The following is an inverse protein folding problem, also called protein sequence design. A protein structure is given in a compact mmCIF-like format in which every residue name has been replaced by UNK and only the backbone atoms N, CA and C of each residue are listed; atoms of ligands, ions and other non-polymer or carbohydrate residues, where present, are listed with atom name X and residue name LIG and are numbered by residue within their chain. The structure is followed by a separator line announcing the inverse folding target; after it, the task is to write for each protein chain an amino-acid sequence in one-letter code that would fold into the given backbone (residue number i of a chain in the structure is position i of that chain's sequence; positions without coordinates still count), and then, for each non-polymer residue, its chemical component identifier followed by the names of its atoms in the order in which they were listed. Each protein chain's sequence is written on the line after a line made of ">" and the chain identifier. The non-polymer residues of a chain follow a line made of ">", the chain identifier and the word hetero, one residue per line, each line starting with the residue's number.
data_IF_321082997702
#
_entry.id   IF_321082997702
#
_cell.length_a   1.000
_cell.length_b   1.000
_cell.length_c   1.000
_cell.angle_alpha   90.00
_cell.angle_beta   90.00
_cell.angle_gamma   90.00
#
_symmetry.space_group_name_H-M   'P 1'
#
loop_
_entity.id
_entity.type
_entity.pdbx_description
1 polymer ?
#
# COMPACT_ATOMS: atom_id res chain seq x y z
N UNK A 1 -22.70 -20.20 9.34
CA UNK A 1 -22.21 -18.64 10.26
C UNK A 1 -23.26 -18.23 10.81
N UNK A 2 -23.26 -17.64 11.82
CA UNK A 2 -24.94 -17.15 12.35
C UNK A 2 -25.28 -15.97 11.71
N UNK A 3 -26.52 -15.64 11.79
CA UNK A 3 -27.55 -15.45 10.72
C UNK A 3 -26.44 -13.32 10.24
N UNK A 4 -26.25 -12.52 11.44
CA UNK A 4 -25.79 -11.77 11.56
C UNK A 4 -24.44 -11.50 10.59
N UNK A 5 -23.48 -12.29 10.49
CA UNK A 5 -22.74 -12.64 9.58
C UNK A 5 -22.85 -12.99 8.08
N UNK A 6 -23.60 -13.00 7.80
CA UNK A 6 -24.58 -13.70 6.18
C UNK A 6 -24.46 -12.04 5.97
N UNK A 7 -25.92 -11.54 6.54
CA UNK A 7 -26.22 -10.20 6.24
C UNK A 7 -24.84 -9.19 5.98
N UNK A 8 -23.76 -9.11 6.95
CA UNK A 8 -22.43 -8.29 7.47
C UNK A 8 -21.45 -8.71 5.51
N UNK A 9 -21.71 -9.85 5.21
CA UNK A 9 -20.78 -10.09 4.17
C UNK A 9 -22.02 -9.76 2.60
N UNK A 10 -23.08 -9.48 2.81
CA UNK A 10 -23.68 -9.03 1.38
C UNK A 10 -23.96 -7.43 1.80
N UNK A 11 -23.37 -6.65 2.47
CA UNK A 11 -23.25 -5.42 2.89
C UNK A 11 -22.34 -4.95 2.41
N UNK A 12 -21.22 -5.70 3.06
CA UNK A 12 -19.85 -6.05 2.07
C UNK A 12 -19.36 -5.94 0.97
N UNK A 13 -19.93 -6.94 0.13
CA UNK A 13 -20.08 -6.92 -1.21
C UNK A 13 -20.53 -5.70 -1.85
N UNK A 14 -21.85 -5.37 -1.75
CA UNK A 14 -22.54 -4.29 -2.29
C UNK A 14 -21.23 -3.18 -2.06
N UNK A 15 -20.82 -2.63 -0.53
CA UNK A 15 -20.26 -1.61 -0.90
C UNK A 15 -18.88 -1.53 -1.42
N UNK A 16 -17.80 -3.25 -1.51
CA UNK A 16 -16.95 -3.59 -2.16
C UNK A 16 -16.82 -3.03 -3.61
N UNK A 17 -18.26 -3.62 -4.21
CA UNK A 17 -18.61 -3.25 -6.14
C UNK A 17 -18.23 -2.23 -6.26
N UNK A 18 -19.61 -0.99 -5.15
CA UNK A 18 -18.89 0.06 -5.94
C UNK A 18 -18.24 1.23 -5.35
N UNK A 19 -17.38 1.00 -4.10
CA UNK A 19 -15.50 1.40 -4.07
C UNK A 19 -15.19 1.50 -5.57
N UNK A 20 -14.73 -0.29 -5.87
CA UNK A 20 -14.14 -0.44 -7.06
C UNK A 20 -14.45 0.65 -7.98
N UNK A 21 -15.94 0.73 -8.82
CA UNK A 21 -16.61 1.29 -9.77
C UNK A 21 -16.16 2.70 -9.58
N UNK A 22 -16.40 3.35 -8.44
CA UNK A 22 -15.51 4.66 -8.09
C UNK A 22 -13.88 4.63 -8.46
N UNK A 23 -13.43 3.86 -7.72
CA UNK A 23 -12.30 3.92 -8.39
C UNK A 23 -11.63 3.82 -9.74
N UNK A 24 -12.71 2.45 -10.67
CA UNK A 24 -12.52 2.97 -12.13
C UNK A 24 -12.93 4.42 -12.43
N UNK A 25 -13.91 5.02 -12.37
CA UNK A 25 -14.35 6.33 -12.62
C UNK A 25 -13.79 7.49 -12.53
N UNK A 26 -12.72 7.16 -11.60
CA UNK A 26 -11.45 8.55 -11.14
C UNK A 26 -11.01 8.25 -10.71
N UNK A 27 -9.48 7.25 -10.95
CA UNK A 27 -8.57 6.70 -10.52
C UNK A 27 -7.86 7.77 -9.65
N UNK A 28 -7.50 9.29 -10.00
CA UNK A 28 -6.66 10.20 -9.12
C UNK A 28 -7.53 10.31 -7.77
N UNK A 29 -8.88 10.64 -7.74
CA UNK A 29 -9.44 10.63 -6.50
C UNK A 29 -8.99 9.54 -5.56
N UNK A 30 -9.42 8.75 -6.09
CA UNK A 30 -9.10 7.56 -5.18
C UNK A 30 -7.91 7.17 -4.46
N UNK A 31 -6.37 7.48 -5.31
CA UNK A 31 -5.24 7.94 -4.99
C UNK A 31 -4.88 9.19 -4.48
N UNK A 32 -5.84 10.48 -3.95
CA UNK A 32 -5.53 11.54 -3.33
C UNK A 32 -6.18 11.18 -1.87
N UNK A 33 -7.39 9.97 -2.07
CA UNK A 33 -7.75 9.96 -1.09
C UNK A 33 -7.17 9.17 0.04
N UNK A 34 -6.41 8.28 -0.42
CA UNK A 34 -5.31 7.08 0.03
C UNK A 34 -4.79 7.85 0.43
N UNK A 35 -3.94 8.73 0.04
CA UNK A 35 -2.75 9.51 0.37
C UNK A 35 -3.44 10.39 1.71
N UNK A 36 -4.58 10.86 1.84
CA UNK A 36 -5.19 11.49 2.91
C UNK A 36 -5.50 10.84 3.95
N UNK A 37 -5.67 9.63 3.54
CA UNK A 37 -5.64 8.75 5.21
C UNK A 37 -4.30 8.37 5.41
N UNK A 38 -3.41 8.54 4.60
CA UNK A 38 -2.02 7.64 5.37
C UNK A 38 -1.04 9.04 6.03
N UNK A 39 -1.73 10.68 5.50
CA UNK A 39 -1.66 12.17 6.11
C UNK A 39 -2.06 11.76 7.25
N UNK A 40 -3.14 11.48 7.96
CA UNK A 40 -4.09 11.44 8.74
C UNK A 40 -3.48 9.77 9.62
N UNK A 41 -2.70 8.69 9.09
CA UNK A 41 -2.45 7.97 9.91
C UNK A 41 -1.15 8.44 10.76
N UNK A 42 0.03 9.26 9.52
CA UNK A 42 1.25 9.48 10.20
C UNK A 42 1.07 10.39 10.63
N UNK A 43 0.27 11.90 10.94
CA UNK A 43 0.23 12.59 11.83
C UNK A 43 -0.32 12.19 13.23
N UNK A 44 -1.27 10.86 13.09
CA UNK A 44 -1.16 10.45 14.76
C UNK A 44 -0.37 9.77 15.08
N UNK A 45 0.56 9.09 14.59
CA UNK A 45 1.81 8.05 14.49
C UNK A 45 2.93 9.28 15.19
N UNK A 46 3.04 10.46 14.15
CA UNK A 46 3.97 11.38 14.59
C UNK A 46 3.93 11.98 16.33
N UNK A 47 2.53 12.51 16.38
CA UNK A 47 2.47 13.11 17.73
C UNK A 47 2.43 11.89 18.40
N UNK A 48 1.61 10.67 18.31
CA UNK A 48 2.13 9.77 19.53
C UNK A 48 3.56 9.53 19.99
N UNK A 49 4.76 9.48 18.45
CA UNK A 49 6.16 9.28 18.97
C UNK A 49 6.85 10.24 19.81
N UNK A 50 6.34 11.65 19.56
CA UNK A 50 6.62 13.11 19.97
C UNK A 50 5.91 12.86 22.12
N UNK A 51 4.54 12.06 22.23
CA UNK A 51 3.97 12.34 23.29
C UNK A 51 4.89 11.06 23.86
N UNK A 52 4.90 10.07 23.88
CA UNK A 52 5.85 8.97 24.17
C UNK A 52 7.52 9.42 24.93
N UNK A 53 7.82 10.32 23.72
CA UNK A 53 9.43 10.49 23.83
C UNK A 53 8.95 11.72 24.85
N UNK A 54 8.06 12.31 25.44
CA UNK A 54 7.95 13.33 26.80
C UNK A 54 7.91 12.21 27.85
N UNK A 55 6.71 11.46 27.76
CA UNK A 55 6.55 10.75 29.27
C UNK A 55 7.92 9.63 28.92
N UNK A 56 8.30 8.97 28.70
CA UNK A 56 9.61 8.03 28.76
C UNK A 56 10.55 8.73 30.06
N UNK A 57 10.41 7.78 30.68
CA UNK A 57 11.84 8.14 31.88
C UNK A 57 13.12 8.15 30.76
N UNK A 58 13.58 7.05 30.11
CA UNK A 58 14.64 6.93 29.81
C UNK A 58 14.25 7.71 27.71
N UNK A 59 15.38 8.47 27.59
CA UNK A 59 15.06 9.41 26.36
C UNK A 59 16.11 9.41 25.36
N UNK A 60 15.56 8.48 24.57
CA UNK A 60 16.22 8.24 23.21
C UNK A 60 15.43 9.49 22.26
N UNK A 61 16.56 10.06 21.69
CA UNK A 61 16.67 11.37 20.78
C UNK A 61 16.11 10.68 19.40
N UNK A 62 16.30 9.62 19.21
CA UNK A 62 15.71 8.67 18.16
C UNK A 62 14.48 8.78 17.78
N UNK A 63 13.87 8.57 18.82
CA UNK A 63 11.93 8.63 18.94
C UNK A 63 11.76 9.96 18.68
N UNK A 64 12.01 10.75 19.42
CA UNK A 64 12.25 12.39 19.11
C UNK A 64 12.77 12.66 17.57
N UNK A 65 13.33 12.43 16.93
CA UNK A 65 13.39 12.70 15.87
C UNK A 65 12.46 11.90 14.97
N UNK A 66 12.05 10.54 15.31
CA UNK A 66 11.51 9.86 14.39
C UNK A 66 9.67 10.66 14.48
N UNK A 67 9.69 10.98 15.30
CA UNK A 67 8.34 11.60 15.48
C UNK A 67 7.98 13.03 14.79
N UNK A 68 9.26 13.92 14.68
CA UNK A 68 9.14 14.64 13.88
C UNK A 68 8.67 14.72 12.18
N UNK A 69 10.42 13.67 11.97
CA UNK A 69 10.14 13.70 10.71
C UNK A 69 9.04 13.12 9.70
N UNK A 70 7.84 12.41 10.55
CA UNK A 70 6.94 11.77 10.30
C UNK A 70 5.74 12.81 10.29
N UNK A 71 5.60 13.63 11.03
CA UNK A 71 4.91 14.67 11.60
C UNK A 71 4.77 15.55 10.38
N UNK A 72 5.85 16.07 10.00
CA UNK A 72 6.50 16.85 9.31
C UNK A 72 6.06 16.34 7.48
N UNK A 73 6.10 14.72 7.63
CA UNK A 73 5.53 14.42 6.54
C UNK A 73 4.25 14.21 6.09
N UNK A 74 3.63 14.44 7.11
CA UNK A 74 1.75 14.24 7.09
C UNK A 74 1.14 15.37 6.53
N UNK A 75 2.26 16.86 7.25
CA UNK A 75 1.98 18.05 7.36
C UNK A 75 2.46 18.84 5.44
N UNK A 76 3.45 17.93 4.81
CA UNK A 76 3.46 18.06 3.58
C UNK A 76 2.66 17.67 2.50
N UNK A 77 1.89 16.19 2.98
CA UNK A 77 0.97 15.45 2.53
C UNK A 77 -0.43 16.54 2.57
N UNK A 78 -1.01 17.16 3.25
CA UNK A 78 -1.97 18.02 3.93
C UNK A 78 -1.55 18.99 2.61
N UNK A 79 -0.58 19.72 2.88
CA UNK A 79 -0.18 21.11 2.55
C UNK A 79 -0.25 21.01 0.55
N UNK A 80 -0.08 19.81 0.17
CA UNK A 80 0.28 19.35 -1.09
C UNK A 80 -0.11 19.52 -1.78
N UNK A 81 0.02 19.89 -3.11
CA UNK A 81 -0.54 19.89 -4.57
C UNK A 81 -1.72 18.74 -4.42
N UNK A 82 -2.32 18.64 -6.18
CA UNK A 82 -3.59 17.73 -6.30
C UNK A 82 -2.85 16.20 -6.66
N UNK A 83 -1.06 17.11 -7.21
CA UNK A 83 -0.51 15.99 -7.94
C UNK A 83 0.56 15.15 -7.06
N UNK A 84 0.71 15.80 -5.98
CA UNK A 84 1.55 15.19 -4.99
C UNK A 84 1.04 14.06 -4.28
N UNK A 85 -0.18 14.61 -3.86
CA UNK A 85 -1.35 13.59 -3.47
C UNK A 85 -1.65 12.14 -4.49
N UNK A 86 -1.65 12.54 -5.70
CA UNK A 86 -2.00 11.05 -6.54
C UNK A 86 -1.01 10.52 -6.47
N UNK A 87 -0.08 11.17 -6.65
CA UNK A 87 1.53 10.51 -7.11
C UNK A 87 2.41 9.75 -5.76
N UNK A 88 2.26 10.51 -4.15
CA UNK A 88 2.80 9.60 -3.40
C UNK A 88 2.40 8.18 -3.46
N UNK A 89 1.42 7.58 -3.22
CA UNK A 89 0.81 5.90 -2.94
C UNK A 89 2.06 5.45 -4.15
N UNK A 90 1.72 5.88 -5.03
CA UNK A 90 2.59 5.33 -6.59
C UNK A 90 4.20 5.39 -5.69
N UNK A 91 4.92 6.49 -5.00
CA UNK A 91 6.31 6.09 -4.98
C UNK A 91 6.48 4.92 -3.93
N UNK A 92 5.70 4.96 -2.71
CA UNK A 92 5.70 4.13 -1.76
C UNK A 92 5.57 2.71 -2.55
N UNK A 93 5.24 2.42 -3.48
CA UNK A 93 4.49 1.14 -4.10
C UNK A 93 5.95 0.71 -5.20
N UNK A 94 6.42 1.56 -5.94
CA UNK A 94 7.62 1.79 -6.54
C UNK A 94 9.09 0.96 -5.55
N UNK A 95 9.12 2.22 -4.32
CA UNK A 95 9.66 1.81 -3.42
C UNK A 95 9.52 0.66 -3.17
N UNK A 96 8.55 -0.18 -2.67
CA UNK A 96 8.18 -1.59 -2.26
C UNK A 96 8.95 -2.38 -3.27
N UNK A 97 8.57 -2.50 -4.59
CA UNK A 97 8.86 -3.16 -5.94
C UNK A 97 10.41 -3.11 -6.18
N UNK A 98 10.80 -1.82 -5.76
CA UNK A 98 12.60 -2.31 -5.59
C UNK A 98 13.03 -2.59 -4.72
N UNK A 99 12.71 -2.57 -3.12
CA UNK A 99 13.16 -3.41 -2.19
C UNK A 99 12.98 -4.64 -2.48
N UNK A 100 11.57 -4.95 -3.12
CA UNK A 100 11.46 -6.84 -3.01
C UNK A 100 12.61 -7.27 -4.14
N UNK A 101 12.75 -6.24 -4.82
CA UNK A 101 13.71 -6.72 -6.30
C UNK A 101 15.02 -6.83 -6.08
N UNK A 102 15.80 -6.38 -4.95
CA UNK A 102 16.59 -5.96 -4.69
C UNK A 102 16.64 -7.91 -3.45
N UNK A 103 15.92 -7.67 -2.64
CA UNK A 103 15.94 -8.70 -1.36
C UNK A 103 15.90 -10.17 -2.45
N UNK A 104 14.67 -10.53 -3.35
CA UNK A 104 14.77 -11.40 -4.10
C UNK A 104 16.32 -11.89 -5.16
N UNK A 105 17.01 -10.28 -5.16
CA UNK A 105 18.63 -10.48 -5.87
C UNK A 105 19.20 -11.29 -5.27
N UNK A 106 19.48 -10.67 -3.67
CA UNK A 106 20.11 -11.18 -2.75
C UNK A 106 20.17 -12.93 -2.37
N UNK A 107 18.95 -13.14 -2.02
CA UNK A 107 18.06 -14.37 -1.63
C UNK A 107 18.56 -15.49 -2.93
N UNK A 108 18.12 -14.91 -4.19
CA UNK A 108 18.49 -15.60 -4.90
C UNK A 108 20.01 -16.23 -5.53
N UNK A 109 20.98 -15.32 -5.20
CA UNK A 109 22.39 -15.73 -5.07
C UNK A 109 22.65 -16.55 -3.98
N UNK A 110 22.14 -16.35 -3.23
CA UNK A 110 22.77 -17.23 -2.15
C UNK A 110 22.01 -18.89 -2.27
N UNK A 111 20.62 -18.85 -2.38
CA UNK A 111 19.74 -20.18 -3.06
C UNK A 111 20.42 -20.84 -3.89
N UNK A 112 21.15 -19.82 -4.88
CA UNK A 112 21.40 -20.39 -6.60
C UNK A 112 23.16 -21.38 -5.99
N UNK A 113 23.71 -21.13 -4.88
CA UNK A 113 24.39 -21.76 -4.60
C UNK A 113 24.39 -23.31 -4.31
N UNK A 114 23.26 -23.60 -3.75
CA UNK A 114 22.33 -24.50 -3.08
C UNK A 114 21.40 -25.23 -4.15
N UNK A 115 20.56 -25.00 -4.48
CA UNK A 115 19.77 -24.99 -5.85
C UNK A 115 19.85 -24.18 -7.02
N UNK A 116 20.11 -24.14 -7.85
CA UNK A 116 20.27 -23.78 -9.37
C UNK A 116 19.06 -23.34 -9.74
N UNK A 117 18.11 -24.45 -9.50
CA UNK A 117 15.96 -24.64 -9.92
C UNK A 117 15.87 -23.01 -9.50
N UNK A 118 15.75 -23.24 -8.10
CA UNK A 118 15.04 -22.16 -7.13
C UNK A 118 15.78 -20.99 -7.45
N UNK A 119 17.40 -20.78 -7.39
CA UNK A 119 17.77 -19.75 -7.17
C UNK A 119 17.77 -18.68 -8.38
N UNK A 120 18.01 -19.42 -9.75
CA UNK A 120 18.04 -18.85 -10.93
C UNK A 120 16.70 -18.53 -11.48
N UNK A 121 15.85 -18.74 -11.15
CA UNK A 121 14.53 -17.71 -11.43
C UNK A 121 14.34 -16.77 -10.04
N UNK A 122 14.98 -17.02 -8.87
CA UNK A 122 14.73 -15.66 -7.81
C UNK A 122 16.08 -14.63 -8.56
N UNK A 123 16.43 -15.28 -9.17
CA UNK A 123 17.81 -13.87 -9.58
C UNK A 123 16.75 -12.88 -10.57
N UNK A 124 16.59 -14.09 -11.59
CA UNK A 124 15.72 -13.22 -12.74
C UNK A 124 14.70 -12.17 -12.32
N UNK A 125 13.60 -12.69 -11.27
CA UNK A 125 12.69 -12.04 -10.81
C UNK A 125 13.00 -11.16 -9.83
N UNK A 126 14.21 -10.75 -9.31
CA UNK A 126 15.46 -9.56 -8.30
C UNK A 126 15.21 -8.39 -9.55
N UNK A 127 15.79 -9.20 -10.83
CA UNK A 127 16.26 -8.12 -11.84
C UNK A 127 15.29 -7.43 -12.26
N UNK A 128 14.20 -8.15 -13.24
CA UNK A 128 13.08 -7.43 -13.36
C UNK A 128 12.47 -6.97 -12.45
N UNK A 129 12.18 -7.00 -10.88
CA UNK A 129 11.69 -6.29 -9.98
C UNK A 129 12.58 -4.94 -9.94
N UNK A 130 13.80 -4.95 -9.81
CA UNK A 130 14.12 -3.29 -9.79
C UNK A 130 13.81 -3.05 -10.89
N UNK A 131 14.44 -3.50 -12.21
CA UNK A 131 13.74 -2.67 -13.58
C UNK A 131 12.13 -1.97 -13.35
N UNK A 132 11.59 -2.63 -13.02
CA UNK A 132 10.15 -2.67 -13.01
C UNK A 132 10.33 -1.23 -11.82
N UNK A 133 10.61 -1.39 -10.67
CA UNK A 133 10.44 -0.49 -9.91
C UNK A 133 11.56 0.64 -9.94
N UNK A 134 12.14 1.07 -11.04
CA UNK A 134 12.76 2.45 -11.44
C UNK A 134 11.88 2.98 -12.44
N UNK A 135 11.18 2.12 -13.41
CA UNK A 135 10.17 1.96 -14.53
C UNK A 135 8.99 2.97 -13.82
N UNK A 136 8.46 2.42 -12.66
CA UNK A 136 7.45 2.74 -12.00
C UNK A 136 7.64 3.89 -11.31
N UNK A 137 8.79 4.21 -10.49
CA UNK A 137 9.50 5.59 -9.74
C UNK A 137 9.53 6.66 -10.59
N UNK A 138 10.36 6.35 -12.18
CA UNK A 138 10.52 7.32 -12.92
C UNK A 138 9.03 7.90 -13.59
N UNK A 139 7.91 7.03 -13.65
CA UNK A 139 6.78 7.26 -13.99
C UNK A 139 5.40 7.29 -13.01
N UNK A 140 5.38 7.72 -11.79
CA UNK A 140 4.50 7.79 -10.66
C UNK A 140 3.24 7.78 -11.56
N UNK A 141 2.82 8.79 -12.46
CA UNK A 141 1.55 8.45 -12.60
C UNK A 141 0.84 7.88 -13.26
N UNK A 142 1.52 7.01 -14.37
CA UNK A 142 1.18 6.00 -14.88
C UNK A 142 0.94 4.86 -13.88
N UNK A 143 2.03 4.26 -12.78
CA UNK A 143 2.13 3.57 -12.45
C UNK A 143 0.95 3.57 -10.95
N UNK A 144 0.44 4.89 -10.37
CA UNK A 144 -1.12 5.29 -9.91
C UNK A 144 -2.12 4.60 -10.99
N UNK A 145 -2.08 4.86 -12.10
CA UNK A 145 -3.38 4.07 -13.22
C UNK A 145 -3.36 3.01 -12.62
N UNK A 146 -2.02 2.52 -13.04
CA UNK A 146 -1.81 0.38 -13.20
C UNK A 146 -2.71 0.38 -11.71
N UNK A 147 -1.83 1.03 -10.67
CA UNK A 147 -2.12 0.27 -8.99
C UNK A 147 -3.98 0.70 -8.90
N UNK A 148 -4.62 1.85 -9.45
CA UNK A 148 -5.99 1.79 -8.98
C UNK A 148 -6.57 1.07 -9.60
N UNK A 149 -6.74 0.73 -11.23
CA UNK A 149 -7.23 -0.22 -11.44
C UNK A 149 -7.21 -2.06 -10.91
N UNK A 150 -6.15 -2.10 -10.78
CA UNK A 150 -5.74 -3.53 -10.08
C UNK A 150 -6.49 -3.37 -8.94
N UNK A 151 -6.75 -2.30 -7.85
CA UNK A 151 -7.44 -2.35 -6.69
C UNK A 151 -8.55 -1.94 -6.86
N UNK A 152 -9.45 -1.59 -8.17
CA UNK A 152 -10.32 -1.38 -8.18
C UNK A 152 -10.90 -3.21 -8.58
N UNK A 153 -10.44 -3.57 -9.62
CA UNK A 153 -10.78 -4.85 -9.90
C UNK A 153 -11.06 -5.75 -8.77
N UNK A 154 -9.69 -5.66 -7.57
CA UNK A 154 -9.75 -6.77 -6.30
C UNK A 154 -11.19 -6.52 -5.68
N UNK A 155 -11.31 -5.02 -5.61
CA UNK A 155 -12.58 -4.46 -4.71
C UNK A 155 -13.54 -5.32 -5.24
N UNK A 156 -14.09 -5.34 -7.21
CA UNK A 156 -15.27 -5.86 -7.39
C UNK A 156 -15.30 -7.05 -7.62
N UNK A 157 -13.94 -8.00 -7.47
CA UNK A 157 -14.29 -9.10 -7.46
C UNK A 157 -13.96 -9.59 -5.94
N UNK A 158 -13.44 -9.16 -4.88
CA UNK A 158 -14.06 -9.10 -3.19
C UNK A 158 -15.57 -9.12 -3.26
N UNK A 159 -15.98 -7.98 -3.61
CA UNK A 159 -17.61 -7.86 -3.28
C UNK A 159 -18.37 -8.59 -3.82
N UNK A 160 -17.92 -9.43 -5.57
CA UNK A 160 -18.87 -10.62 -6.32
C UNK A 160 -18.92 -11.83 -5.18
N UNK A 161 -17.41 -12.13 -4.64
CA UNK A 161 -17.23 -13.28 -3.45
C UNK A 161 -17.70 -13.25 -2.51
N UNK A 162 -17.64 -11.72 -1.56
CA UNK A 162 -18.84 -11.70 -0.86
C UNK A 162 -20.11 -12.14 -0.71
N UNK A 163 -21.05 -12.03 -1.89
CA UNK A 163 -22.06 -11.80 -2.22
C UNK A 163 -22.73 -13.47 -2.63
N UNK A 164 -21.73 -13.67 -3.35
CA UNK A 164 -21.74 -15.42 -2.94
C UNK A 164 -21.85 -15.86 -2.09
N UNK A 165 -21.03 -15.76 -1.29
CA UNK A 165 -20.89 -16.45 0.01
C UNK A 165 -21.91 -16.34 0.89
N UNK A 166 -22.74 -14.98 0.92
CA UNK A 166 -23.79 -14.96 1.57
C UNK A 166 -24.67 -16.21 0.56
N UNK A 167 -24.70 -16.46 -0.55
CA UNK A 167 -26.01 -17.50 -1.20
C UNK A 167 -25.54 -18.96 -0.57
N UNK A 168 -24.22 -18.91 -0.51
CA UNK A 168 -23.57 -20.60 -0.41
C UNK A 168 -23.58 -21.14 0.74
N UNK A 169 -23.32 -19.87 1.68
CA UNK A 169 -23.64 -20.34 3.14
C UNK A 169 -25.18 -20.72 3.61
N UNK A 170 -25.70 -21.18 2.77
CA UNK A 170 -27.34 -21.46 3.19
C UNK A 170 -27.47 -23.00 4.29
#
# INVERSE_FOLDING_TARGET
>A
MSKNWKWLSLLVGIFAIFAGFRILVNPAISLASMTFIFALVFAVQGISEIVQYFKSEEKYGWNLFGGIVTLILALTLFSGSFIEMVTFVPFIISFWALTNGITKLLVGFKVRKADKSIGTPLVWMGILGIIAGLIMMGHPLMTGLFISYTIAFVFIYQGIAAIVQFFKTN
#
